data_IF_285668120381
#
_entry.id   IF_285668120381
#
_cell.length_a   1.000
_cell.length_b   1.000
_cell.length_c   1.000
_cell.angle_alpha   90.00
_cell.angle_beta   90.00
_cell.angle_gamma   90.00
#
_symmetry.space_group_name_H-M   'P 1'
#
loop_
_entity.id
_entity.type
_entity.pdbx_description
1 polymer ?
#
# COMPACT_ATOMS: atom_id res chain seq x y z
N UNK A 1 2.40 21.36 -1.40
CA UNK A 1 3.02 20.09 -1.12
C UNK A 1 3.90 19.22 -0.40
N UNK A 2 4.90 20.21 0.30
CA UNK A 2 6.05 20.17 1.12
C UNK A 2 7.51 20.38 0.31
N UNK A 3 8.57 19.99 0.71
CA UNK A 3 10.27 20.29 0.31
C UNK A 3 10.54 19.51 -0.48
N UNK A 4 9.89 18.27 -0.60
CA UNK A 4 10.88 16.99 -1.14
C UNK A 4 9.37 16.45 -1.97
N UNK A 5 9.47 15.67 -3.68
CA UNK A 5 8.91 15.00 -3.49
C UNK A 5 10.02 13.27 -4.20
N UNK A 6 9.87 12.47 -3.68
CA UNK A 6 10.79 11.02 -3.77
C UNK A 6 9.64 10.00 -4.17
N UNK A 7 10.52 9.60 -4.93
CA UNK A 7 9.62 7.64 -5.66
C UNK A 7 8.80 7.94 -6.14
N UNK A 8 8.71 9.42 -7.77
CA UNK A 8 7.18 9.03 -8.71
C UNK A 8 7.46 7.67 -9.59
N UNK A 9 6.14 7.26 -9.10
CA UNK A 9 6.42 6.28 -10.37
C UNK A 9 4.49 6.68 -10.97
N UNK A 10 4.42 6.55 -12.56
CA UNK A 10 2.88 6.90 -13.03
C UNK A 10 3.04 5.50 -13.90
N UNK A 11 1.42 5.14 -13.12
CA UNK A 11 1.04 3.45 -13.69
C UNK A 11 -0.16 3.83 -14.66
N UNK A 12 -0.74 3.21 -15.54
CA UNK A 12 -1.73 3.32 -16.38
C UNK A 12 -2.50 1.64 -16.01
N UNK A 13 -4.25 2.41 -15.01
CA UNK A 13 -4.70 1.48 -14.69
C UNK A 13 -6.04 1.30 -15.67
N UNK A 14 -6.69 0.84 -16.32
CA UNK A 14 -7.81 1.18 -17.37
C UNK A 14 -7.69 2.22 -18.28
N UNK A 15 -6.43 2.66 -18.75
CA UNK A 15 -6.36 3.85 -19.40
C UNK A 15 -6.64 5.04 -18.25
N UNK A 16 -6.73 4.88 -17.30
CA UNK A 16 -6.57 6.03 -16.17
C UNK A 16 -4.92 5.88 -15.83
N UNK A 17 -4.47 7.37 -15.66
CA UNK A 17 -2.61 7.89 -15.41
C UNK A 17 -3.04 7.63 -13.54
N UNK A 18 -2.43 6.90 -13.18
CA UNK A 18 -2.30 6.91 -11.90
C UNK A 18 -0.98 7.54 -11.39
N UNK A 19 -0.48 8.84 -10.92
CA UNK A 19 0.73 9.16 -10.23
C UNK A 19 0.74 8.80 -8.58
N UNK A 20 2.12 8.02 -7.97
CA UNK A 20 2.49 7.48 -6.47
C UNK A 20 3.28 8.50 -6.81
N UNK A 21 3.78 8.86 -5.53
CA UNK A 21 5.17 9.72 -5.34
C UNK A 21 4.81 9.76 -3.03
N UNK A 22 6.31 10.22 -2.88
CA UNK A 22 6.59 10.25 -1.06
C UNK A 22 7.10 11.32 -1.09
N UNK A 23 5.75 12.40 -1.04
CA UNK A 23 5.92 13.94 -0.40
C UNK A 23 7.05 14.11 1.10
N UNK A 24 8.06 14.83 1.15
CA UNK A 24 8.38 15.07 2.44
C UNK A 24 7.79 16.07 3.28
N UNK A 25 7.27 16.83 4.05
CA UNK A 25 6.80 18.06 4.78
C UNK A 25 5.88 18.29 4.12
N UNK A 26 4.73 17.55 3.90
CA UNK A 26 3.06 17.99 2.77
C UNK A 26 2.26 18.43 4.35
N UNK A 27 1.72 18.87 3.82
CA UNK A 27 0.87 19.61 5.34
C UNK A 27 0.14 18.63 5.33
N UNK A 28 -0.69 18.27 6.78
CA UNK A 28 -1.27 17.18 7.16
C UNK A 28 -2.75 17.78 6.76
N UNK A 29 -3.02 19.02 6.53
CA UNK A 29 -4.90 19.37 6.03
C UNK A 29 -4.56 18.90 4.61
N UNK A 30 -3.73 18.77 3.55
CA UNK A 30 -3.74 18.05 2.08
C UNK A 30 -4.37 16.80 2.49
N UNK A 31 -3.77 15.98 2.85
CA UNK A 31 -3.83 14.30 3.59
C UNK A 31 -3.32 14.18 4.52
N UNK A 32 -4.59 13.30 5.41
CA UNK A 32 -4.03 13.17 6.87
C UNK A 32 -2.87 11.52 6.89
N UNK A 33 -2.01 11.90 7.60
CA UNK A 33 -0.76 10.78 7.92
C UNK A 33 -0.43 10.62 9.22
N UNK A 34 0.22 9.50 9.79
CA UNK A 34 0.67 9.84 11.12
C UNK A 34 2.29 8.58 10.76
N UNK A 35 2.85 8.58 9.72
CA UNK A 35 4.00 8.46 9.51
C UNK A 35 5.03 9.36 9.43
N UNK A 36 6.12 9.80 9.70
CA UNK A 36 7.23 10.73 9.48
C UNK A 36 6.97 11.19 8.13
N UNK A 37 6.64 10.46 7.06
CA UNK A 37 6.56 10.69 5.37
C UNK A 37 6.04 9.42 4.99
N UNK A 38 4.42 10.38 4.61
CA UNK A 38 3.57 9.59 3.55
C UNK A 38 3.46 8.88 2.45
N UNK A 39 2.83 7.82 2.00
CA UNK A 39 2.92 7.45 0.47
C UNK A 39 1.92 7.62 0.00
N UNK A 40 1.65 8.48 -1.04
CA UNK A 40 0.69 8.92 -1.69
C UNK A 40 0.17 8.61 -3.11
N UNK A 41 -0.95 8.58 -3.47
CA UNK A 41 -1.27 8.86 -4.88
C UNK A 41 -2.12 9.18 -5.36
N UNK A 42 -2.08 10.06 -6.67
CA UNK A 42 -3.28 10.99 -7.45
C UNK A 42 -3.73 10.38 -8.46
N UNK A 43 -4.92 9.88 -8.92
CA UNK A 43 -5.83 9.29 -10.37
C UNK A 43 -6.46 10.84 -11.33
N UNK A 44 -5.10 10.71 -12.27
CA UNK A 44 -5.32 11.79 -13.32
C UNK A 44 -6.34 11.38 -14.67
N UNK A 45 -6.65 12.46 -15.04
CA UNK A 45 -7.44 12.49 -16.37
C UNK A 45 -7.00 11.51 -17.72
N UNK A 46 -5.51 12.16 -17.74
CA UNK A 46 -4.67 11.61 -19.07
C UNK A 46 -3.18 12.53 -18.79
N UNK A 47 -2.45 11.83 -19.87
CA UNK A 47 -0.93 12.61 -19.66
C UNK A 47 -0.46 13.52 -21.04
N UNK A 48 -0.47 14.34 -21.13
CA UNK A 48 -0.16 15.19 -22.24
C UNK A 48 1.33 14.94 -22.57
N UNK A 49 2.14 14.06 -23.42
CA UNK A 49 3.35 13.39 -23.80
C UNK A 49 4.09 15.00 -24.32
N UNK A 50 2.97 15.30 -25.13
CA UNK A 50 3.46 16.46 -26.38
C UNK A 50 4.43 18.00 -25.33
N UNK A 51 3.60 18.09 -24.11
CA UNK A 51 3.45 19.15 -22.90
C UNK A 51 3.89 18.84 -21.78
N UNK A 52 4.33 17.18 -21.56
CA UNK A 52 5.05 16.78 -20.36
C UNK A 52 4.13 17.38 -19.43
N UNK A 53 2.86 17.50 -19.15
CA UNK A 53 1.69 17.85 -18.00
C UNK A 53 1.02 16.11 -17.79
N UNK A 54 0.64 16.04 -16.46
CA UNK A 54 -0.06 14.72 -16.20
C UNK A 54 -1.17 15.57 -16.29
N UNK A 55 -2.26 15.39 -16.68
CA UNK A 55 -3.97 16.49 -16.49
C UNK A 55 -4.68 15.42 -15.64
N UNK A 56 -5.46 16.74 -14.65
CA UNK A 56 -5.94 16.16 -13.06
C UNK A 56 -7.15 17.19 -12.89
N UNK A 57 -8.49 17.25 -13.38
CA UNK A 57 -9.38 17.52 -13.09
C UNK A 57 -9.44 17.47 -11.11
N UNK A 58 -9.71 16.14 -10.21
CA UNK A 58 -9.63 15.99 -9.19
C UNK A 58 -8.48 15.85 -8.17
N UNK A 59 -7.72 17.24 -7.71
CA UNK A 59 -6.40 17.10 -7.07
C UNK A 59 -6.31 16.42 -5.88
N UNK A 60 -6.78 15.50 -5.51
CA UNK A 60 -7.29 15.04 -3.95
C UNK A 60 -6.06 14.07 -3.97
N UNK A 61 -5.06 14.22 -3.18
CA UNK A 61 -4.39 13.37 -2.80
C UNK A 61 -4.73 12.20 -2.05
N UNK A 62 -4.29 11.33 -2.01
CA UNK A 62 -5.15 10.09 -0.88
C UNK A 62 -3.43 9.54 -0.68
N UNK A 63 -3.84 8.38 0.70
CA UNK A 63 -2.68 7.83 0.72
C UNK A 63 -2.73 6.49 0.08
N UNK A 64 -1.53 5.89 -0.22
CA UNK A 64 -1.46 4.81 -1.07
C UNK A 64 -1.65 3.64 0.35
N UNK A 65 -0.53 3.66 1.73
CA UNK A 65 -0.92 3.20 2.70
C UNK A 65 -1.54 3.61 3.88
N UNK A 66 -2.32 3.07 4.69
CA UNK A 66 -2.66 3.40 5.89
C UNK A 66 -1.74 3.02 7.00
N UNK A 67 -0.67 1.99 7.38
CA UNK A 67 0.01 1.50 8.01
C UNK A 67 0.70 1.96 8.60
N UNK A 68 2.21 1.50 9.25
CA UNK A 68 2.97 2.02 9.55
C UNK A 68 4.03 1.57 8.80
N UNK A 69 5.37 2.69 8.73
CA UNK A 69 6.63 2.63 7.56
C UNK A 69 6.10 1.82 6.55
N UNK A 70 5.70 2.23 5.59
CA UNK A 70 5.73 2.02 4.10
C UNK A 70 5.99 2.82 3.40
N UNK A 71 6.82 3.03 2.49
CA UNK A 71 7.38 4.13 2.11
C UNK A 71 7.90 3.63 0.18
N UNK A 72 8.48 4.55 -0.75
CA UNK A 72 9.56 5.01 -1.36
C UNK A 72 8.63 3.20 -1.59
N UNK A 73 7.65 3.38 -2.45
CA UNK A 73 6.98 2.65 -3.52
C UNK A 73 7.35 2.81 -4.96
N UNK A 74 7.13 1.68 -5.55
CA UNK A 74 7.75 1.31 -6.93
C UNK A 74 6.99 0.81 -7.95
N UNK A 75 5.93 1.28 -9.15
CA UNK A 75 5.03 0.74 -9.64
C UNK A 75 5.28 0.82 -11.23
N UNK A 76 4.74 -0.31 -11.80
CA UNK A 76 5.47 -0.16 -13.30
C UNK A 76 3.74 -1.07 -13.87
N UNK A 77 4.18 -1.07 -15.43
CA UNK A 77 3.12 -1.46 -15.97
C UNK A 77 3.92 -2.67 -16.54
N UNK A 78 3.24 -3.93 -16.78
CA UNK A 78 4.03 -4.93 -17.08
C UNK A 78 3.05 -5.40 -18.37
N UNK A 79 3.95 -6.30 -19.14
CA UNK A 79 3.56 -6.34 -20.53
C UNK A 79 2.33 -7.55 -20.52
N UNK A 80 1.72 -8.09 -19.54
CA UNK A 80 0.28 -8.72 -18.96
C UNK A 80 -0.85 -7.75 -19.17
N UNK A 81 0.10 -6.59 -19.28
CA UNK A 81 -1.14 -5.43 -19.15
C UNK A 81 -1.64 -5.00 -17.33
N UNK A 82 -0.99 -5.65 -16.56
CA UNK A 82 -1.46 -5.01 -15.14
C UNK A 82 -0.39 -4.14 -14.71
N UNK A 83 -0.69 -3.48 -13.82
CA UNK A 83 -0.03 -2.22 -13.30
C UNK A 83 0.70 -3.56 -11.68
N UNK A 84 1.86 -2.88 -11.18
CA UNK A 84 2.38 -3.79 -10.07
C UNK A 84 2.81 -2.88 -9.26
N UNK A 85 3.26 -3.38 -7.62
CA UNK A 85 3.71 -2.17 -6.98
C UNK A 85 4.46 -3.35 -6.06
N UNK A 86 5.56 -2.47 -5.39
CA UNK A 86 6.36 -2.85 -4.23
C UNK A 86 6.81 -1.97 -3.55
N UNK A 87 6.60 -1.94 -2.36
CA UNK A 87 6.59 -1.02 -1.38
C UNK A 87 7.88 -1.40 -0.14
N UNK A 88 8.91 -0.33 0.27
CA UNK A 88 10.00 -0.36 1.30
C UNK A 88 9.32 -0.28 2.18
N UNK A 89 9.59 -1.61 3.34
CA UNK A 89 8.76 -1.38 4.67
C UNK A 89 9.93 -1.03 5.61
N UNK A 90 9.95 0.13 5.90
CA UNK A 90 10.79 1.24 6.53
C UNK A 90 10.21 2.48 6.31
N UNK A 91 11.08 2.97 7.37
CA UNK A 91 11.44 5.10 6.95
C UNK A 91 12.99 5.05 7.73
N UNK A 92 13.53 6.30 7.24
CA UNK A 92 14.50 6.69 7.35
C UNK A 92 14.58 7.50 8.76
N UNK A 93 15.50 7.04 9.65
CA UNK A 93 15.23 8.28 11.10
C UNK A 93 14.53 7.62 11.92
N UNK A 94 14.54 5.78 11.76
CA UNK A 94 13.74 5.16 13.18
C UNK A 94 14.40 4.33 13.03
N UNK A 95 14.54 3.52 14.45
CA UNK A 95 15.67 2.60 14.55
C UNK A 95 14.13 1.78 15.19
N UNK A 96 14.47 0.50 14.65
CA UNK A 96 14.01 -0.67 14.70
C UNK A 96 14.62 -2.01 15.42
N UNK A 97 13.93 -2.36 16.32
CA UNK A 97 14.05 -3.45 17.19
C UNK A 97 14.98 -4.50 16.81
N UNK A 98 15.33 -5.23 15.57
CA UNK A 98 16.26 -5.49 14.30
C UNK A 98 17.32 -5.24 14.41
N UNK A 99 17.80 -3.55 14.98
CA UNK A 99 19.23 -3.32 14.44
C UNK A 99 20.12 -4.03 15.19
N UNK A 100 19.55 -4.68 16.55
CA UNK A 100 20.76 -5.04 17.31
C UNK A 100 21.01 -6.40 16.85
N UNK A 101 20.31 -7.04 15.51
CA UNK A 101 20.58 -8.17 15.35
C UNK A 101 21.35 -8.07 14.03
N UNK A 102 21.49 -6.44 13.31
CA UNK A 102 22.34 -5.95 12.50
C UNK A 102 21.53 -6.21 10.99
N UNK A 103 20.16 -6.00 11.12
CA UNK A 103 19.35 -5.68 10.12
C UNK A 103 18.06 -4.90 10.49
N UNK A 104 17.64 -4.44 9.43
CA UNK A 104 16.72 -3.52 9.49
C UNK A 104 15.80 -3.52 8.11
N UNK A 105 14.48 -2.99 8.15
CA UNK A 105 13.58 -3.37 6.40
C UNK A 105 13.37 -4.30 6.25
N UNK A 106 12.43 -4.65 5.99
CA UNK A 106 11.76 -5.23 4.53
C UNK A 106 11.36 -4.76 3.15
N UNK A 107 11.27 -5.76 1.79
CA UNK A 107 10.07 -5.09 1.01
C UNK A 107 8.74 -5.78 1.33
N UNK A 108 7.55 -4.56 0.65
CA UNK A 108 6.41 -5.43 1.16
C UNK A 108 5.98 -6.87 0.24
N UNK A 109 4.84 -7.21 0.50
CA UNK A 109 4.82 -8.25 -0.62
C UNK A 109 4.34 -7.39 -2.23
N UNK A 110 4.46 -7.97 -3.55
CA UNK A 110 3.95 -7.56 -4.74
C UNK A 110 2.40 -7.14 -4.86
N UNK A 111 2.16 -5.91 -5.17
CA UNK A 111 0.71 -6.24 -5.55
C UNK A 111 -0.24 -6.00 -7.21
N UNK A 112 -0.42 -6.72 -7.50
CA UNK A 112 -1.60 -5.86 -8.18
C UNK A 112 -2.46 -4.29 -8.01
N UNK A 113 -2.61 -3.57 -8.97
CA UNK A 113 -3.32 -2.89 -8.85
C UNK A 113 -4.69 -2.51 -9.54
N UNK A 114 -5.70 -2.01 -9.13
CA UNK A 114 -7.04 -1.99 -10.28
C UNK A 114 -7.60 -1.08 -9.48
N UNK A 115 -8.40 -0.12 -10.46
CA UNK A 115 -9.41 0.96 -10.26
C UNK A 115 -10.88 0.41 -9.52
N UNK A 116 -11.37 0.67 -8.86
CA UNK A 116 -13.06 0.70 -8.48
C UNK A 116 -13.79 1.66 -9.59
N UNK A 117 -15.15 0.90 -9.85
CA UNK A 117 -15.98 1.84 -10.77
C UNK A 117 -16.09 3.35 -10.17
N UNK A 118 -15.97 3.66 -9.18
CA UNK A 118 -16.08 4.57 -8.43
C UNK A 118 -14.55 5.58 -8.68
N UNK A 119 -13.47 4.89 -8.98
CA UNK A 119 -12.70 5.55 -9.15
C UNK A 119 -11.34 5.64 -7.59
N UNK A 120 -11.58 4.19 -7.09
CA UNK A 120 -10.53 4.31 -5.99
C UNK A 120 -9.58 2.48 -6.19
N UNK A 121 -8.35 3.83 -5.62
CA UNK A 121 -7.33 2.47 -5.96
C UNK A 121 -7.58 1.30 -5.31
N UNK A 122 -7.41 -0.12 -5.63
CA UNK A 122 -6.78 -1.26 -4.63
C UNK A 122 -6.27 -2.06 -5.81
N UNK A 123 -5.43 -2.51 -4.22
CA UNK A 123 -4.30 -3.21 -3.95
C UNK A 123 -4.60 -4.34 -3.62
N UNK A 124 -4.04 -5.20 -3.84
CA UNK A 124 -4.09 -6.70 -3.70
C UNK A 124 -2.91 -7.61 -3.54
N UNK A 125 -2.75 -8.32 -3.07
CA UNK A 125 -1.10 -9.57 -3.29
C UNK A 125 -1.15 -9.82 -4.35
N UNK A 126 -0.37 -10.30 -5.37
CA UNK A 126 -0.19 -10.81 -6.44
C UNK A 126 -0.52 -12.52 -6.52
N UNK A 127 -1.34 -12.93 -7.25
CA UNK A 127 -2.07 -14.48 -6.97
C UNK A 127 -0.94 -15.63 -6.81
N UNK A 128 0.20 -15.25 -7.77
CA UNK A 128 1.55 -16.30 -7.45
C UNK A 128 1.64 -16.47 -5.47
N UNK A 129 1.31 -14.93 -4.96
CA UNK A 129 1.72 -15.55 -3.41
C UNK A 129 0.56 -16.76 -2.65
N UNK A 130 -0.46 -17.29 -3.67
CA UNK A 130 -1.49 -18.25 -2.69
C UNK A 130 -0.24 -19.49 -2.82
N UNK A 131 0.51 -19.78 -4.00
CA UNK A 131 1.82 -21.00 -4.02
C UNK A 131 2.16 -21.15 -2.67
N UNK A 132 2.50 -19.83 -1.54
CA UNK A 132 3.40 -20.02 -0.35
C UNK A 132 2.57 -19.94 0.66
N UNK A 133 1.06 -20.60 0.61
CA UNK A 133 -0.14 -20.86 1.74
C UNK A 133 0.19 -22.59 1.77
N UNK A 134 0.41 -22.65 2.78
CA UNK A 134 0.04 -24.14 3.48
C UNK A 134 -0.65 -24.20 4.94
N UNK A 135 -1.63 -25.65 4.75
CA UNK A 135 -1.44 -25.88 6.50
C UNK A 135 -2.55 -24.69 6.75
N UNK A 136 -4.18 -24.34 6.03
CA UNK A 136 -5.37 -23.30 6.48
C UNK A 136 -5.55 -24.10 7.61
N UNK A 137 -5.91 -23.72 8.53
CA UNK A 137 -6.66 -23.89 9.97
C UNK A 137 -7.81 -22.86 9.90
N UNK A 138 -9.11 -23.48 9.78
CA UNK A 138 -10.26 -22.95 9.52
C UNK A 138 -10.33 -22.51 11.27
N UNK A 139 -10.32 -21.29 11.97
CA UNK A 139 -10.77 -20.47 13.66
C UNK A 139 -12.45 -20.38 13.21
N UNK A 140 -13.26 -20.94 13.65
CA UNK A 140 -14.55 -20.83 13.87
C UNK A 140 -14.63 -19.94 15.36
N UNK A 141 -15.23 -18.79 15.71
CA UNK A 141 -15.49 -18.57 16.79
C UNK A 141 -16.96 -17.70 16.81
N UNK A 142 -18.30 -18.33 17.43
CA UNK A 142 -19.51 -17.49 17.87
C UNK A 142 -19.43 -17.15 19.50
N UNK A 143 -18.33 -15.58 19.22
CA UNK A 143 -18.46 -15.00 20.32
C UNK A 143 -18.64 -13.16 20.28
N UNK A 144 -19.62 -12.75 20.79
CA UNK A 144 -19.37 -11.30 21.17
C UNK A 144 -17.88 -10.58 21.41
N UNK A 145 -18.30 -9.18 21.23
CA UNK A 145 -17.13 -8.37 20.75
C UNK A 145 -16.31 -7.62 22.67
N UNK A 146 -17.15 -8.17 23.49
CA UNK A 146 -16.56 -7.88 24.75
C UNK A 146 -15.20 -8.46 25.34
N UNK A 147 -14.80 -9.41 24.48
CA UNK A 147 -13.17 -9.78 25.17
C UNK A 147 -12.08 -10.27 23.91
N UNK A 148 -11.24 -9.78 24.38
CA UNK A 148 -10.14 -10.32 23.38
C UNK A 148 -9.45 -11.55 23.98
N UNK A 149 -9.81 -12.69 22.72
CA UNK A 149 -9.35 -13.90 23.22
C UNK A 149 -8.06 -13.93 21.74
N UNK A 150 -7.32 -15.07 22.58
CA UNK A 150 -5.89 -15.67 21.73
C UNK A 150 -7.11 -16.90 21.15
N UNK A 151 -7.51 -16.69 19.77
CA UNK A 151 -7.75 -17.34 19.00
C UNK A 151 -6.79 -18.43 18.34
N UNK A 152 -5.29 -18.52 18.61
CA UNK A 152 -4.56 -19.66 18.63
C UNK A 152 -2.77 -19.23 19.06
N UNK A 153 -2.74 -20.17 19.96
CA UNK A 153 -1.72 -20.10 20.61
C UNK A 153 0.10 -19.94 20.19
N UNK A 154 0.13 -21.00 19.29
CA UNK A 154 1.04 -21.57 18.32
C UNK A 154 1.50 -21.43 17.36
N UNK A 155 1.17 -19.98 16.47
CA UNK A 155 1.43 -20.15 14.91
C UNK A 155 2.70 -20.01 14.40
N UNK A 156 3.78 -19.77 15.35
CA UNK A 156 4.88 -19.32 14.67
C UNK A 156 4.80 -17.96 14.23
N UNK A 157 5.78 -17.42 13.39
CA UNK A 157 6.13 -16.22 12.79
C UNK A 157 5.85 -15.96 11.59
N UNK A 158 5.31 -16.84 10.47
CA UNK A 158 5.05 -16.90 9.57
C UNK A 158 3.71 -17.54 9.08
N UNK A 159 2.62 -16.38 8.94
CA UNK A 159 0.82 -16.89 8.87
C UNK A 159 0.33 -15.48 7.84
N UNK A 160 -0.60 -16.05 7.27
CA UNK A 160 -1.91 -15.27 6.96
C UNK A 160 -3.12 -15.42 7.65
N UNK A 161 -3.39 -14.60 8.11
CA UNK A 161 -4.80 -14.66 8.92
C UNK A 161 -6.07 -13.79 7.48
N UNK A 162 -7.13 -14.84 7.83
CA UNK A 162 -7.79 -14.62 6.75
C UNK A 162 -9.10 -14.05 7.96
N UNK A 163 -9.96 -12.91 7.66
CA UNK A 163 -11.15 -12.17 8.61
C UNK A 163 -12.46 -12.10 7.21
N UNK A 164 -13.69 -12.18 7.96
CA UNK A 164 -15.01 -11.86 7.09
C UNK A 164 -15.65 -11.49 8.41
N UNK A 165 -15.90 -10.03 8.34
CA UNK A 165 -16.91 -8.96 9.31
C UNK A 165 -18.03 -9.21 8.57
N UNK A 166 -19.18 -9.24 9.19
CA UNK A 166 -20.20 -8.47 8.74
C UNK A 166 -20.21 -7.18 9.24
N UNK A 167 -20.60 -6.01 8.47
CA UNK A 167 -20.75 -4.76 8.41
C UNK A 167 -22.00 -4.82 9.07
N UNK A 168 -22.95 -4.67 9.89
CA UNK A 168 -24.39 -4.18 10.63
C UNK A 168 -24.14 -2.59 10.62
#
# INVERSE_FOLDING_TARGET
>A
MGYMIECPSLVFINDKPVLIFCPQGMDKNICPYDNIYPNNYVIGDSVNHDAGRFEVSDKTVKNLDEGFDVYASQAFNAPDGKAYLISWTGLPEIEYPTDKENWAHCLSQVKDLSLTDKGELIQRPVKTMDDLRYDGLPLTQEQGMDHIQNLVSDTGSQYELKLTLDAN
#
